data_IF_610180310918
#
_entry.id   IF_610180310918
#
_cell.length_a   1.000
_cell.length_b   1.000
_cell.length_c   1.000
_cell.angle_alpha   90.00
_cell.angle_beta   90.00
_cell.angle_gamma   90.00
#
_symmetry.space_group_name_H-M   'P 1'
#
loop_
_entity.id
_entity.type
_entity.pdbx_description
1 polymer ?
#
# COMPACT_ATOMS: atom_id res chain seq x y z
N UNK A 1 5.65 43.83 6.21
CA UNK A 1 5.94 43.44 4.94
C UNK A 1 7.72 42.99 5.19
N UNK A 2 7.86 41.45 4.59
CA UNK A 2 9.19 41.30 5.18
C UNK A 2 9.52 39.52 5.24
N UNK A 3 9.37 38.91 4.50
CA UNK A 3 9.58 37.45 4.96
C UNK A 3 10.66 37.07 4.22
N UNK A 4 11.58 36.16 5.53
CA UNK A 4 13.05 35.13 4.64
C UNK A 4 12.92 34.42 4.30
N UNK A 5 13.08 33.52 3.31
CA UNK A 5 13.20 31.99 3.56
C UNK A 5 14.22 31.80 3.70
N UNK A 6 14.21 30.15 4.66
CA UNK A 6 15.41 28.97 4.79
C UNK A 6 15.80 28.78 4.02
N UNK A 7 16.78 28.89 2.73
CA UNK A 7 17.46 27.79 2.01
C UNK A 7 17.62 25.72 2.69
N UNK A 8 17.44 25.43 2.64
CA UNK A 8 17.79 23.87 3.09
C UNK A 8 19.38 23.92 2.84
N UNK A 9 20.20 23.80 3.99
CA UNK A 9 21.77 23.47 4.15
C UNK A 9 21.57 22.01 3.93
N UNK A 10 22.28 21.29 2.88
CA UNK A 10 22.11 19.51 2.79
C UNK A 10 23.54 19.47 3.78
N UNK A 11 23.45 18.55 4.71
CA UNK A 11 24.79 17.86 5.10
C UNK A 11 24.62 16.28 4.94
N UNK A 12 26.09 16.14 4.36
CA UNK A 12 26.50 14.76 4.18
C UNK A 12 27.23 14.07 4.77
N UNK A 13 26.55 12.88 5.04
CA UNK A 13 27.14 12.37 6.35
C UNK A 13 27.63 10.87 5.27
N UNK A 14 29.05 10.50 5.57
CA UNK A 14 29.57 9.22 5.23
C UNK A 14 29.78 8.03 5.94
N UNK A 15 29.55 7.21 6.14
CA UNK A 15 29.29 6.03 6.66
C UNK A 15 30.72 4.96 6.16
N UNK A 16 31.73 5.42 6.84
CA UNK A 16 33.36 4.00 7.17
C UNK A 16 32.74 2.71 7.56
N UNK A 17 33.56 1.75 6.97
CA UNK A 17 33.36 0.11 7.10
C UNK A 17 33.16 -0.29 8.30
N UNK A 18 32.93 0.56 9.75
CA UNK A 18 32.60 0.17 11.05
C UNK A 18 31.51 1.14 11.86
N UNK A 19 30.38 1.25 10.62
CA UNK A 19 29.20 1.63 10.94
C UNK A 19 29.50 2.95 12.20
N UNK A 20 30.90 3.68 11.87
CA UNK A 20 30.78 4.42 13.41
C UNK A 20 30.81 5.91 12.91
N UNK A 21 29.89 6.86 12.87
CA UNK A 21 29.47 8.11 12.17
C UNK A 21 30.91 9.38 12.72
N UNK A 22 31.60 9.29 11.68
CA UNK A 22 32.45 10.43 11.54
C UNK A 22 31.56 11.50 11.32
N UNK A 23 32.13 12.79 12.29
CA UNK A 23 31.44 14.16 11.87
C UNK A 23 32.54 14.65 11.61
N UNK A 24 32.32 14.39 9.79
CA UNK A 24 33.01 16.01 9.35
C UNK A 24 33.13 17.62 9.82
N UNK A 25 34.18 17.48 10.40
CA UNK A 25 34.40 19.88 11.20
C UNK A 25 34.01 20.29 10.15
N UNK A 26 32.94 20.82 10.84
CA UNK A 26 31.81 22.25 10.48
C UNK A 26 30.76 22.87 11.37
N UNK A 27 30.39 22.58 11.99
CA UNK A 27 29.53 22.94 12.32
C UNK A 27 29.77 23.85 13.94
N UNK A 28 29.28 24.93 13.75
CA UNK A 28 29.07 25.99 15.33
C UNK A 28 28.15 25.66 15.98
N UNK A 29 28.16 24.64 17.17
CA UNK A 29 26.95 24.12 17.49
C UNK A 29 26.51 25.26 19.29
N UNK A 30 25.85 26.07 19.04
CA UNK A 30 25.26 26.51 19.96
C UNK A 30 24.77 25.63 20.62
N UNK A 31 24.93 24.76 21.40
CA UNK A 31 24.72 24.06 22.53
C UNK A 31 23.53 24.87 23.40
N UNK A 32 22.07 24.58 23.14
CA UNK A 32 21.13 25.19 24.07
C UNK A 32 21.42 24.80 25.42
N UNK A 33 21.78 25.90 26.60
CA UNK A 33 22.27 25.50 28.22
C UNK A 33 21.03 24.12 28.42
N UNK A 34 19.88 24.28 28.27
CA UNK A 34 18.48 22.93 28.32
C UNK A 34 19.32 21.74 28.16
N UNK A 35 19.78 21.49 26.89
CA UNK A 35 20.26 20.28 26.05
C UNK A 35 21.33 19.64 27.67
N UNK A 36 21.92 20.71 27.51
CA UNK A 36 23.90 20.40 28.31
C UNK A 36 23.14 19.87 29.37
N UNK A 37 22.36 20.55 30.62
CA UNK A 37 22.14 20.56 31.75
C UNK A 37 21.39 19.14 31.56
N UNK A 38 19.82 18.81 30.75
CA UNK A 38 19.81 17.37 30.48
C UNK A 38 20.30 15.99 30.45
N UNK A 39 21.68 16.35 29.63
CA UNK A 39 22.37 15.31 29.82
C UNK A 39 22.98 14.82 30.34
N UNK A 40 23.68 16.29 31.74
CA UNK A 40 24.78 16.27 32.83
C UNK A 40 23.60 15.56 33.65
N UNK A 41 22.48 16.03 34.12
CA UNK A 41 21.21 15.09 35.01
C UNK A 41 21.25 13.76 34.56
N UNK A 42 20.78 13.29 33.64
CA UNK A 42 20.63 12.05 33.14
C UNK A 42 22.37 11.04 32.93
N UNK A 43 23.14 11.63 33.21
CA UNK A 43 24.57 10.79 33.22
C UNK A 43 24.82 11.26 34.20
N UNK A 44 23.91 11.65 35.08
CA UNK A 44 24.52 11.61 36.76
C UNK A 44 23.27 10.56 37.22
N UNK A 45 22.07 10.62 36.99
CA UNK A 45 21.35 9.67 37.09
C UNK A 45 21.78 8.11 36.69
N UNK A 46 22.42 7.78 35.73
CA UNK A 46 23.13 6.90 34.91
C UNK A 46 24.27 6.08 35.77
N UNK A 47 24.85 7.13 36.35
CA UNK A 47 26.04 6.79 37.53
C UNK A 47 25.75 6.47 38.71
N UNK A 48 24.71 7.02 39.44
CA UNK A 48 24.29 6.95 40.24
C UNK A 48 23.58 5.32 39.99
N UNK A 49 22.63 4.90 39.30
CA UNK A 49 21.98 3.86 39.13
C UNK A 49 23.20 2.47 39.01
N UNK A 50 24.52 2.89 38.15
CA UNK A 50 25.26 2.32 37.82
C UNK A 50 26.61 1.67 39.15
N UNK A 51 26.75 2.73 40.19
CA UNK A 51 27.10 2.59 41.38
C UNK A 51 26.15 1.76 42.24
N UNK A 52 25.09 1.89 42.32
CA UNK A 52 24.21 1.14 42.98
C UNK A 52 23.87 -0.60 42.40
N UNK A 53 24.04 -0.75 41.49
CA UNK A 53 24.39 -2.24 40.90
C UNK A 53 25.46 -2.41 41.38
N UNK A 54 26.64 -2.35 40.98
CA UNK A 54 27.81 -2.16 41.52
C UNK A 54 28.23 -2.72 42.95
N UNK A 55 27.44 -1.86 44.04
CA UNK A 55 27.49 -2.24 45.29
C UNK A 55 26.75 -3.59 45.54
N UNK A 56 25.57 -3.72 45.27
CA UNK A 56 24.36 -4.74 44.95
C UNK A 56 25.23 -5.82 44.63
N UNK A 57 26.10 -6.14 43.20
CA UNK A 57 26.97 -7.16 42.54
C UNK A 57 28.22 -7.42 43.93
N UNK A 58 28.70 -6.52 44.66
CA UNK A 58 29.68 -6.56 45.54
C UNK A 58 29.18 -7.29 46.76
N UNK A 59 28.12 -6.76 47.38
CA UNK A 59 27.08 -7.63 48.15
C UNK A 59 26.69 -8.89 47.95
N UNK A 60 26.21 -9.07 47.15
CA UNK A 60 26.50 -10.74 46.35
C UNK A 60 27.74 -11.37 46.61
N UNK A 61 28.93 -11.04 46.22
CA UNK A 61 30.28 -11.85 45.72
C UNK A 61 30.42 -11.57 47.35
N UNK A 62 30.13 -10.60 48.15
CA UNK A 62 30.82 -10.86 49.42
C UNK A 62 30.08 -11.86 50.62
N UNK A 63 28.56 -11.77 50.07
CA UNK A 63 27.43 -13.07 50.61
C UNK A 63 27.76 -14.35 50.55
N UNK A 64 28.52 -14.30 49.24
CA UNK A 64 29.16 -15.88 48.87
C UNK A 64 30.80 -16.39 49.03
N UNK A 65 30.93 -15.32 49.72
CA UNK A 65 32.10 -15.35 50.35
C UNK A 65 32.18 -15.61 51.73
N UNK A 66 31.44 -15.12 52.89
CA UNK A 66 31.06 -15.42 53.88
C UNK A 66 30.25 -16.68 54.05
N UNK A 67 30.18 -16.89 53.45
CA UNK A 67 28.95 -18.58 53.81
C UNK A 67 30.24 -19.47 54.20
N UNK A 68 30.65 -19.71 55.47
CA UNK A 68 31.42 -20.77 55.51
C UNK A 68 31.13 -22.11 54.57
N UNK A 69 32.27 -23.08 54.57
CA UNK A 69 32.31 -23.99 53.58
C UNK A 69 31.25 -25.13 54.27
N UNK A 70 30.35 -25.63 54.55
CA UNK A 70 30.50 -27.23 54.13
C UNK A 70 28.56 -27.75 53.76
N UNK A 71 27.75 -26.74 54.40
CA UNK A 71 26.30 -27.13 54.01
C UNK A 71 25.40 -26.80 53.13
N UNK A 72 25.61 -25.77 52.55
CA UNK A 72 25.16 -24.84 51.61
C UNK A 72 25.84 -24.65 50.19
N UNK A 73 27.15 -25.37 50.29
CA UNK A 73 28.19 -25.46 48.95
C UNK A 73 27.78 -25.74 47.63
N UNK A 74 27.15 -27.23 48.07
CA UNK A 74 26.84 -27.85 47.39
C UNK A 74 25.10 -27.65 46.86
N UNK A 75 24.02 -27.10 47.37
CA UNK A 75 23.25 -26.66 46.75
C UNK A 75 23.50 -25.31 45.97
N UNK A 76 24.44 -24.41 46.75
CA UNK A 76 24.81 -23.29 45.63
C UNK A 76 25.98 -23.53 44.46
N UNK A 77 26.09 -24.62 44.30
CA UNK A 77 26.74 -25.38 43.05
C UNK A 77 26.06 -25.75 42.20
N UNK A 78 24.87 -26.45 42.62
CA UNK A 78 23.77 -27.53 41.83
C UNK A 78 23.31 -25.39 40.82
N UNK A 79 22.60 -24.42 41.91
CA UNK A 79 21.68 -23.79 41.74
C UNK A 79 22.63 -22.96 40.51
N UNK A 80 23.87 -22.60 40.60
CA UNK A 80 24.91 -22.04 39.55
C UNK A 80 25.00 -23.14 38.30
N UNK A 81 25.06 -24.12 38.39
CA UNK A 81 24.89 -25.13 37.20
C UNK A 81 23.63 -24.80 36.45
N UNK A 82 22.50 -24.90 37.08
CA UNK A 82 21.40 -24.70 37.00
C UNK A 82 21.06 -23.06 35.90
N UNK A 83 21.52 -22.12 36.72
CA UNK A 83 21.56 -20.96 36.03
C UNK A 83 22.36 -20.97 34.79
N UNK A 84 23.73 -21.78 34.66
CA UNK A 84 24.66 -21.61 33.37
C UNK A 84 24.06 -22.46 32.48
N UNK A 85 23.05 -23.54 32.45
CA UNK A 85 22.49 -24.44 31.72
C UNK A 85 21.15 -23.75 31.00
N UNK A 86 20.53 -23.40 31.78
CA UNK A 86 19.67 -21.98 32.06
C UNK A 86 20.39 -20.85 30.85
N UNK A 87 21.18 -20.04 30.70
CA UNK A 87 22.00 -19.20 30.29
C UNK A 87 21.88 -19.47 29.02
N UNK A 88 22.69 -20.90 28.84
CA UNK A 88 23.47 -21.68 27.58
C UNK A 88 21.66 -21.85 26.59
N UNK A 89 21.07 -22.48 27.22
CA UNK A 89 19.68 -22.51 26.51
C UNK A 89 18.77 -21.04 25.87
N UNK A 90 18.87 -20.12 27.15
CA UNK A 90 18.33 -18.73 26.79
C UNK A 90 19.23 -18.14 25.47
N UNK A 91 20.74 -18.65 24.92
CA UNK A 91 21.25 -18.28 23.97
C UNK A 91 21.23 -18.60 23.16
N UNK A 92 20.26 -19.88 22.74
CA UNK A 92 20.08 -20.72 21.75
C UNK A 92 18.86 -20.01 21.30
N UNK A 93 17.99 -19.74 22.30
CA UNK A 93 16.71 -19.38 22.06
C UNK A 93 17.22 -17.99 21.25
N UNK A 94 17.83 -16.77 22.20
CA UNK A 94 18.28 -15.58 21.35
C UNK A 94 18.49 -16.06 19.86
N UNK A 95 19.43 -16.75 19.34
CA UNK A 95 19.58 -16.67 18.14
C UNK A 95 18.49 -17.15 16.83
N UNK A 96 17.98 -18.18 17.68
CA UNK A 96 16.36 -18.12 17.22
C UNK A 96 15.34 -17.12 16.69
N UNK A 97 15.39 -16.70 18.06
CA UNK A 97 14.55 -15.23 17.87
C UNK A 97 14.81 -14.29 17.08
N UNK A 98 16.23 -14.04 16.69
CA UNK A 98 17.10 -13.41 15.60
C UNK A 98 17.04 -13.74 14.31
N UNK A 99 16.91 -15.16 14.19
CA UNK A 99 16.84 -15.93 12.59
C UNK A 99 15.37 -16.07 12.32
N UNK A 100 14.48 -16.05 13.00
CA UNK A 100 12.91 -15.90 12.86
C UNK A 100 12.91 -14.35 12.36
N UNK A 101 13.01 -13.28 13.17
CA UNK A 101 12.69 -12.02 12.86
C UNK A 101 13.37 -11.44 11.39
N UNK A 102 14.70 -12.30 10.61
CA UNK A 102 15.32 -11.87 9.90
C UNK A 102 14.29 -12.38 8.73
N UNK A 103 13.79 -13.73 8.92
CA UNK A 103 12.97 -14.67 8.49
C UNK A 103 11.94 -14.25 8.15
N UNK A 104 10.94 -13.25 9.24
CA UNK A 104 10.05 -12.59 9.29
C UNK A 104 10.19 -11.16 8.31
N UNK A 105 10.86 -10.94 7.88
CA UNK A 105 11.56 -9.27 7.51
C UNK A 105 11.56 -9.47 5.78
N UNK A 106 12.03 -11.06 5.81
CA UNK A 106 11.81 -11.12 4.21
C UNK A 106 10.87 -11.26 3.63
N UNK A 107 10.06 -12.13 4.32
CA UNK A 107 8.66 -12.70 4.31
C UNK A 107 7.81 -11.34 3.43
N UNK A 108 8.05 -10.32 4.78
CA UNK A 108 7.15 -8.72 5.06
C UNK A 108 7.73 -7.95 3.21
N UNK A 109 9.05 -7.99 2.78
CA UNK A 109 9.75 -7.32 1.91
C UNK A 109 8.60 -8.53 0.54
N UNK A 110 9.08 -9.83 0.51
CA UNK A 110 8.32 -10.23 -0.67
C UNK A 110 6.77 -9.85 -0.50
N UNK A 111 5.73 -10.02 0.56
CA UNK A 111 4.69 -9.38 0.59
C UNK A 111 4.67 -8.15 -0.31
N UNK A 112 5.29 -7.24 0.46
CA UNK A 112 5.43 -5.63 -0.10
C UNK A 112 5.67 -5.67 -1.53
N UNK A 113 6.41 -6.35 -2.13
CA UNK A 113 6.80 -6.56 -4.07
C UNK A 113 5.65 -6.76 -4.21
N UNK A 114 4.79 -8.17 -3.87
CA UNK A 114 3.20 -8.67 -4.70
C UNK A 114 2.46 -7.77 -4.44
N UNK A 115 2.38 -7.02 -3.20
CA UNK A 115 1.08 -5.63 -2.88
C UNK A 115 1.30 -4.83 -3.83
N UNK A 116 2.22 -4.47 -4.13
CA UNK A 116 2.82 -2.79 -4.62
C UNK A 116 2.48 -3.14 -6.61
N UNK A 117 3.12 -4.70 -7.04
CA UNK A 117 2.34 -5.03 -7.91
C UNK A 117 0.65 -5.15 -8.58
N UNK A 118 0.28 -5.68 -7.93
CA UNK A 118 -1.36 -5.76 -7.92
C UNK A 118 -1.81 -4.41 -7.68
N UNK A 119 -1.63 -3.33 -6.96
CA UNK A 119 -2.07 -1.84 -6.51
C UNK A 119 -1.73 -1.40 -8.09
N UNK A 120 -0.16 -1.33 -8.53
CA UNK A 120 0.18 -0.88 -10.03
C UNK A 120 -0.91 -1.57 -11.16
N UNK A 121 -1.24 -2.88 -10.96
CA UNK A 121 -2.23 -3.24 -11.69
C UNK A 121 -3.66 -2.83 -12.10
N UNK A 122 -3.86 -2.21 -10.32
CA UNK A 122 -5.40 -1.64 -9.93
C UNK A 122 -5.19 -0.27 -10.95
N UNK A 123 -4.06 0.26 -10.13
CA UNK A 123 -4.36 1.33 -10.46
C UNK A 123 -4.10 2.12 -12.21
N UNK A 124 -3.78 1.02 -12.81
CA UNK A 124 -3.73 0.69 -14.68
C UNK A 124 -5.10 0.60 -15.20
N UNK A 125 -6.03 -0.22 -14.30
CA UNK A 125 -7.27 -0.46 -14.75
C UNK A 125 -8.28 0.74 -14.27
N UNK A 126 -8.05 1.31 -13.19
CA UNK A 126 -8.75 2.55 -12.75
C UNK A 126 -8.60 3.36 -13.55
N UNK A 127 -7.41 3.95 -14.08
CA UNK A 127 -7.10 4.71 -14.94
C UNK A 127 -8.07 4.85 -16.85
N UNK A 128 -8.07 3.57 -17.12
CA UNK A 128 -8.50 2.97 -18.24
C UNK A 128 -9.51 3.38 -18.25
N UNK A 129 -10.06 2.98 -17.35
CA UNK A 129 -12.19 2.81 -16.74
C UNK A 129 -12.40 4.24 -16.89
N UNK A 130 -11.71 4.89 -16.09
CA UNK A 130 -11.80 6.48 -16.21
C UNK A 130 -11.81 7.39 -17.70
N UNK A 131 -10.86 6.88 -18.14
CA UNK A 131 -11.07 7.45 -19.74
C UNK A 131 -11.41 6.84 -20.79
N UNK A 132 -12.34 5.70 -20.63
CA UNK A 132 -13.44 4.81 -21.15
C UNK A 132 -14.34 4.99 -21.70
N UNK A 133 -14.87 6.38 -20.49
CA UNK A 133 -16.67 6.88 -20.49
C UNK A 133 -15.71 8.09 -21.62
N UNK A 134 -15.36 9.01 -21.89
CA UNK A 134 -14.91 10.25 -22.31
C UNK A 134 -14.56 9.85 -24.03
N UNK A 135 -13.79 8.21 -24.06
CA UNK A 135 -13.01 7.97 -25.35
C UNK A 135 -14.41 7.36 -26.18
N UNK A 136 -15.02 6.97 -25.28
CA UNK A 136 -16.85 6.46 -25.99
C UNK A 136 -17.29 7.59 -25.95
N UNK A 137 -17.30 8.80 -25.50
CA UNK A 137 -18.20 9.49 -25.61
C UNK A 137 -17.82 10.61 -27.31
N UNK A 138 -16.68 10.07 -27.37
CA UNK A 138 -15.79 10.93 -28.35
C UNK A 138 -16.21 10.24 -30.05
N UNK A 139 -16.38 8.64 -29.45
CA UNK A 139 -16.56 7.64 -30.79
C UNK A 139 -17.69 7.47 -30.99
N UNK A 140 -18.45 7.59 -29.60
CA UNK A 140 -19.91 7.60 -30.33
C UNK A 140 -20.47 9.30 -30.19
N UNK A 141 -20.73 9.19 -31.59
CA UNK A 141 -21.45 10.51 -32.57
C UNK A 141 -22.98 10.16 -32.10
N UNK A 142 -23.58 10.76 -31.39
CA UNK A 142 -25.04 10.41 -30.88
C UNK A 142 -25.88 10.48 -32.14
N UNK A 143 -25.86 9.44 -32.76
CA UNK A 143 -26.48 8.82 -33.48
C UNK A 143 -27.99 8.32 -32.90
N UNK A 144 -28.88 9.92 -32.70
CA UNK A 144 -29.83 9.88 -32.21
C UNK A 144 -30.46 8.46 -33.35
N UNK A 145 -31.35 7.47 -33.16
CA UNK A 145 -31.74 6.82 -33.71
C UNK A 145 -32.36 7.15 -35.13
N UNK A 146 -31.98 6.90 -36.12
CA UNK A 146 -32.96 7.94 -37.46
C UNK A 146 -34.13 7.27 -37.01
N UNK A 147 -34.88 8.47 -37.36
CA UNK A 147 -36.37 8.13 -37.04
C UNK A 147 -37.05 8.55 -36.17
N UNK A 148 -36.26 8.12 -34.49
CA UNK A 148 -36.56 8.30 -33.37
C UNK A 148 -37.62 8.91 -32.83
N UNK A 149 -38.17 10.23 -33.25
CA UNK A 149 -39.67 10.78 -32.88
C UNK A 149 -40.50 10.89 -33.73
N UNK A 150 -40.72 10.52 -35.26
CA UNK A 150 -41.60 9.46 -35.78
C UNK A 150 -42.08 8.13 -35.45
N UNK A 151 -41.28 7.55 -35.15
CA UNK A 151 -41.30 6.32 -34.08
C UNK A 151 -42.05 6.29 -32.76
N UNK A 152 -42.11 7.50 -32.33
CA UNK A 152 -42.48 7.91 -31.03
C UNK A 152 -44.16 8.45 -31.43
N UNK A 153 -44.30 9.14 -32.00
CA UNK A 153 -45.50 9.78 -32.74
C UNK A 153 -46.42 8.45 -32.88
N UNK A 154 -45.67 7.63 -33.97
CA UNK A 154 -46.59 6.18 -34.40
C UNK A 154 -46.86 5.26 -33.52
N UNK A 155 -46.07 5.45 -32.66
CA UNK A 155 -46.42 3.90 -31.18
C UNK A 155 -47.67 5.32 -30.16
N UNK A 156 -47.66 5.95 -30.35
CA UNK A 156 -48.27 7.05 -29.63
C UNK A 156 -49.95 7.04 -30.45
N UNK A 157 -49.77 7.27 -31.63
CA UNK A 157 -51.13 7.13 -32.30
C UNK A 157 -51.71 5.50 -32.16
N UNK A 158 -50.94 4.71 -32.23
CA UNK A 158 -51.03 3.29 -31.70
C UNK A 158 -51.72 3.22 -30.58
N UNK A 159 -51.24 3.45 -29.61
CA UNK A 159 -52.04 3.59 -27.98
C UNK A 159 -53.14 3.92 -27.92
N UNK A 160 -53.33 5.38 -28.87
CA UNK A 160 -54.36 6.08 -28.69
C UNK A 160 -55.96 5.37 -29.11
N UNK A 161 -55.41 5.29 -30.65
CA UNK A 161 -56.26 4.52 -31.36
C UNK A 161 -56.19 2.76 -31.26
N UNK A 162 -56.62 2.20 -30.51
CA UNK A 162 -56.64 0.78 -30.79
C UNK A 162 -57.16 0.04 -31.34
N UNK A 163 -58.74 0.61 -32.02
CA UNK A 163 -59.44 0.14 -32.57
C UNK A 163 -59.43 0.79 -33.74
N UNK A 164 -59.04 1.38 -34.25
CA UNK A 164 -59.04 2.55 -35.70
C UNK A 164 -57.37 2.85 -36.08
N UNK A 165 -56.69 1.97 -35.51
CA UNK A 165 -55.68 1.61 -36.76
C UNK A 165 -55.00 2.17 -37.92
N UNK A 166 -56.44 2.25 -39.04
CA UNK A 166 -56.10 2.89 -40.08
C UNK A 166 -56.00 4.48 -40.18
N UNK A 167 -56.00 5.04 -38.90
CA UNK A 167 -55.82 6.63 -38.95
C UNK A 167 -54.64 6.75 -38.81
N UNK A 168 -53.74 5.85 -38.27
CA UNK A 168 -52.29 6.14 -37.88
C UNK A 168 -51.50 5.26 -38.99
N UNK A 169 -52.39 5.22 -40.13
CA UNK A 169 -51.66 4.80 -41.44
C UNK A 169 -50.68 6.00 -42.44
N UNK A 170 -51.43 7.00 -42.18
CA UNK A 170 -50.15 8.25 -42.82
C UNK A 170 -49.09 8.37 -41.95
N UNK A 171 -48.63 8.56 -40.34
CA UNK A 171 -47.85 8.44 -40.00
C UNK A 171 -47.00 7.22 -39.72
N UNK A 172 -47.69 6.11 -39.70
CA UNK A 172 -47.28 5.14 -40.10
C UNK A 172 -45.81 4.90 -41.65
N UNK A 173 -46.84 5.43 -42.62
CA UNK A 173 -46.39 5.85 -44.10
C UNK A 173 -44.97 6.72 -44.04
N UNK A 174 -45.36 7.73 -43.20
CA UNK A 174 -43.88 9.05 -43.22
C UNK A 174 -42.81 8.31 -41.99
N UNK A 175 -42.87 7.49 -40.95
CA UNK A 175 -41.94 6.45 -40.60
C UNK A 175 -41.30 5.21 -41.64
N UNK A 176 -41.78 4.77 -42.84
CA UNK A 176 -41.52 3.67 -43.19
C UNK A 176 -40.79 4.46 -44.61
N UNK A 177 -41.24 5.51 -44.88
CA UNK A 177 -40.77 6.37 -45.64
C UNK A 177 -38.99 7.12 -45.27
N UNK A 178 -39.00 7.33 -44.09
CA UNK A 178 -37.51 8.12 -43.68
C UNK A 178 -37.04 6.59 -43.19
N UNK A 179 -37.50 5.26 -42.98
CA UNK A 179 -36.30 4.43 -42.78
C UNK A 179 -36.01 4.28 -43.98
N UNK A 180 -36.85 4.42 -44.80
CA UNK A 180 -35.85 3.65 -46.12
C UNK A 180 -34.86 4.73 -46.76
N UNK A 181 -35.46 6.23 -46.79
CA UNK A 181 -34.27 7.13 -46.67
C UNK A 181 -33.18 6.75 -46.27
N UNK A 182 -33.00 6.47 -44.62
CA UNK A 182 -31.97 6.50 -43.66
C UNK A 182 -30.99 4.98 -44.28
N UNK A 183 -32.10 3.94 -44.92
CA UNK A 183 -31.31 2.77 -45.58
C UNK A 183 -30.63 2.77 -47.09
N UNK A 184 -31.22 3.71 -47.63
CA UNK A 184 -30.78 4.20 -48.60
C UNK A 184 -29.03 5.13 -48.07
N UNK A 185 -29.07 5.95 -47.27
CA UNK A 185 -27.82 6.72 -46.76
C UNK A 185 -27.08 5.96 -46.56
N UNK A 186 -27.11 4.36 -46.18
CA UNK A 186 -26.54 3.66 -45.38
C UNK A 186 -26.25 3.75 -44.15
N UNK A 187 -27.24 4.45 -43.19
CA UNK A 187 -27.32 4.83 -41.91
C UNK A 187 -27.86 3.36 -40.82
N UNK A 188 -27.04 2.31 -41.35
CA UNK A 188 -27.48 1.24 -40.51
C UNK A 188 -26.80 1.47 -39.20
N UNK A 189 -27.69 1.22 -38.47
CA UNK A 189 -26.90 0.98 -36.69
C UNK A 189 -25.61 -0.22 -36.59
N UNK A 190 -24.78 0.79 -36.59
CA UNK A 190 -23.50 0.03 -36.49
C UNK A 190 -23.69 -1.17 -34.99
N UNK A 191 -23.92 -2.08 -35.33
CA UNK A 191 -24.23 -2.78 -34.17
C UNK A 191 -22.42 -3.19 -33.91
N UNK A 192 -22.25 -2.86 -33.24
CA UNK A 192 -20.67 -3.08 -32.53
C UNK A 192 -20.17 -3.40 -32.85
N UNK A 193 -18.65 -2.74 -32.90
CA UNK A 193 -17.82 -3.57 -33.08
C UNK A 193 -17.23 -5.16 -32.68
N UNK A 194 -17.59 -5.97 -33.24
CA UNK A 194 -16.95 -6.89 -33.12
C UNK A 194 -15.40 -7.43 -33.70
N UNK A 195 -14.42 -6.86 -33.06
CA UNK A 195 -13.16 -6.83 -33.12
C UNK A 195 -13.05 -8.78 -33.51
N UNK A 196 -13.00 -8.98 -34.86
CA UNK A 196 -12.53 -10.02 -35.19
C UNK A 196 -10.99 -10.18 -35.18
N UNK A 197 -10.75 -10.33 -34.26
CA UNK A 197 -9.08 -11.04 -34.11
C UNK A 197 -9.09 -12.28 -34.93
N UNK A 198 -8.38 -12.21 -36.24
CA UNK A 198 -8.19 -13.28 -36.06
C UNK A 198 -6.72 -14.66 -35.39
N UNK A 199 -7.41 -15.19 -34.09
CA UNK A 199 -6.43 -16.03 -33.69
C UNK A 199 -6.64 -17.49 -33.98
N UNK A 200 -5.70 -18.12 -34.87
CA UNK A 200 -5.87 -19.46 -35.51
C UNK A 200 -6.63 -20.25 -34.13
N UNK A 201 -7.79 -21.17 -34.89
CA UNK A 201 -8.16 -22.06 -34.15
C UNK A 201 -8.90 -21.97 -32.82
N UNK A 202 -10.18 -21.23 -32.73
CA UNK A 202 -11.30 -22.19 -32.52
C UNK A 202 -12.21 -21.51 -31.91
N UNK A 203 -13.83 -21.51 -32.99
CA UNK A 203 -15.17 -20.47 -32.67
C UNK A 203 -15.85 -21.37 -31.29
N UNK A 204 -15.75 -20.50 -30.19
CA UNK A 204 -16.51 -21.14 -29.17
C UNK A 204 -17.86 -20.11 -29.14
N UNK A 205 -18.79 -20.17 -29.70
CA UNK A 205 -20.05 -19.27 -29.11
C UNK A 205 -20.28 -19.27 -28.73
N UNK A 206 -20.53 -18.01 -27.47
CA UNK A 206 -21.71 -18.29 -26.07
C UNK A 206 -23.14 -17.73 -26.18
N UNK A 207 -24.00 -17.97 -26.13
CA UNK A 207 -25.17 -17.44 -26.64
C UNK A 207 -25.47 -16.34 -25.43
#
# INVERSE_FOLDING_TARGET
MGGNGSTARNVSFGLDENEKVTVIEGVKRQRSTALIFFSFSFERQQALVQEQLAKLAQMEREAAAVTDLSELTPALMLEKHKTHEEHEKAKLLVRDVVWLWKRLEQKEQELATISNFYKEKLDVLEKKVSVFPMKLARMTRPTAPVCSELQAKVLQCYRENPQQTLHCSSLANQYMTCVQQAKKVGVGPACGCWSIRKEKKSLVFFF
#
